data_IF_829751887611
#
_entry.id   IF_829751887611
#
_cell.length_a   1.000
_cell.length_b   1.000
_cell.length_c   1.000
_cell.angle_alpha   90.00
_cell.angle_beta   90.00
_cell.angle_gamma   90.00
#
_symmetry.space_group_name_H-M   'P 1'
#
loop_
_entity.id
_entity.type
_entity.pdbx_description
1 polymer ?
#
# COMPACT_ATOMS: atom_id res chain seq x y z
N UNK A 1 3.10 -11.86 -7.25
CA UNK A 1 3.63 -10.57 -7.79
C UNK A 1 3.23 -9.72 -7.27
N UNK A 2 4.24 -8.65 -6.83
CA UNK A 2 3.77 -7.47 -5.72
C UNK A 2 2.54 -7.25 -5.75
N UNK A 3 1.30 -7.04 -5.06
CA UNK A 3 0.67 -6.22 -4.76
C UNK A 3 0.27 -5.54 -3.52
N UNK A 4 -0.25 -4.74 -3.63
CA UNK A 4 -0.33 -3.50 -2.77
C UNK A 4 -1.43 -3.89 -1.76
N UNK A 5 -2.52 -4.02 -2.52
CA UNK A 5 -3.71 -4.71 -1.51
C UNK A 5 -3.29 -5.65 -0.77
N UNK A 6 -2.87 -6.69 -1.38
CA UNK A 6 -2.17 -8.06 -0.09
C UNK A 6 -1.34 -7.39 1.18
N UNK A 7 -0.68 -6.17 0.72
CA UNK A 7 0.19 -5.74 1.73
C UNK A 7 -0.65 -5.29 2.72
N UNK A 8 -1.88 -4.58 2.65
CA UNK A 8 -2.30 -3.58 3.47
C UNK A 8 -2.68 -4.35 4.92
N UNK A 9 -3.24 -5.22 5.18
CA UNK A 9 -3.66 -6.37 5.95
C UNK A 9 -2.39 -6.97 7.21
N UNK A 10 -1.02 -6.57 6.44
CA UNK A 10 0.29 -6.81 7.13
C UNK A 10 0.70 -5.68 7.64
N UNK A 11 0.51 -4.74 7.18
CA UNK A 11 1.03 -3.26 7.32
C UNK A 11 0.00 -2.55 8.71
N UNK A 12 -1.32 -2.88 8.88
CA UNK A 12 -2.34 -2.65 9.70
C UNK A 12 -1.18 -3.32 11.40
N UNK A 13 -1.14 -2.23 12.21
CA UNK A 13 -0.78 -2.77 13.17
C UNK A 13 0.87 -2.98 13.47
N UNK A 14 1.35 -2.83 12.51
CA UNK A 14 3.38 -2.55 12.21
C UNK A 14 3.79 -1.90 12.61
N UNK A 15 4.89 -1.83 12.86
CA UNK A 15 6.02 -0.95 13.04
C UNK A 15 5.78 0.12 12.04
N UNK A 16 5.51 -0.08 10.82
CA UNK A 16 5.65 1.27 9.34
C UNK A 16 4.33 1.09 9.11
N UNK A 17 3.10 1.04 9.81
CA UNK A 17 1.49 1.62 9.35
C UNK A 17 1.16 2.37 8.92
N UNK A 18 1.97 3.85 9.63
CA UNK A 18 2.30 5.12 8.85
C UNK A 18 2.28 5.31 7.83
N UNK A 19 3.54 4.55 6.93
CA UNK A 19 3.49 4.75 5.34
C UNK A 19 2.14 4.22 4.58
N UNK A 20 0.84 3.33 4.79
CA UNK A 20 -0.09 3.21 4.50
C UNK A 20 -0.56 5.40 4.39
N UNK A 21 -0.59 5.96 5.16
CA UNK A 21 -0.79 7.47 4.79
C UNK A 21 0.48 8.12 3.50
N UNK A 22 1.22 7.65 3.35
CA UNK A 22 2.37 7.81 2.21
C UNK A 22 1.45 7.39 1.20
N UNK A 23 1.22 6.06 1.13
CA UNK A 23 0.35 5.50 0.01
C UNK A 23 -1.00 6.36 -0.26
N UNK A 24 -1.46 6.84 0.59
CA UNK A 24 -2.72 7.42 0.43
C UNK A 24 -2.44 8.88 -0.14
N UNK A 25 -1.65 9.40 0.27
CA UNK A 25 -0.98 11.33 -0.40
C UNK A 25 -0.19 11.07 -1.72
N UNK A 26 0.14 9.75 -2.45
CA UNK A 26 0.66 9.56 -3.23
C UNK A 26 -0.33 9.18 -4.14
N UNK A 27 -1.21 8.60 -3.98
CA UNK A 27 -2.81 8.64 -4.65
C UNK A 27 -3.24 9.69 -4.56
N UNK A 28 -3.84 10.76 -4.05
CA UNK A 28 -4.43 11.70 -3.98
C UNK A 28 -3.46 12.51 -5.23
N UNK A 29 -2.00 12.58 -5.13
CA UNK A 29 -1.54 13.33 -5.48
C UNK A 29 -0.91 12.63 -7.59
N UNK A 30 -1.60 12.13 -7.63
CA UNK A 30 -0.87 11.08 -8.92
C UNK A 30 -2.62 11.06 -9.62
N UNK A 31 -3.53 10.58 -8.53
CA UNK A 31 -4.89 11.01 -9.43
C UNK A 31 -5.93 11.54 -8.60
N UNK A 32 -5.58 13.36 -8.89
CA UNK A 32 -6.49 14.68 -8.27
C UNK A 32 -7.45 14.41 -8.36
N UNK A 33 -8.36 13.91 -9.63
CA UNK A 33 -9.76 13.24 -9.90
C UNK A 33 -10.16 12.73 -8.59
N UNK A 34 -9.86 11.92 -7.76
CA UNK A 34 -10.45 10.90 -7.18
C UNK A 34 -9.62 11.66 -5.78
N UNK A 35 -9.18 12.60 -5.74
CA UNK A 35 -8.95 13.37 -3.73
C UNK A 35 -10.53 13.29 -3.46
N UNK A 36 -11.16 13.79 -3.81
CA UNK A 36 -12.88 14.34 -2.56
C UNK A 36 -13.20 12.91 -2.22
N UNK A 37 -13.12 12.01 -3.20
CA UNK A 37 -13.66 10.74 -2.90
C UNK A 37 -13.21 9.92 -1.78
N UNK A 38 -11.64 9.94 -2.49
CA UNK A 38 -10.51 8.95 -1.55
C UNK A 38 -10.59 10.05 -0.07
N UNK A 39 -10.96 11.29 0.21
CA UNK A 39 -10.64 12.06 1.25
C UNK A 39 -12.09 11.85 2.44
N UNK A 40 -13.21 11.61 1.39
CA UNK A 40 -14.94 11.43 2.19
C UNK A 40 -14.76 10.17 2.85
N UNK A 41 -14.24 9.02 2.59
CA UNK A 41 -13.70 7.86 3.54
C UNK A 41 -12.79 8.11 4.57
N UNK A 42 -12.01 9.21 4.70
CA UNK A 42 -11.36 9.45 6.43
C UNK A 42 -11.93 9.89 7.14
N UNK A 43 -11.70 9.61 8.33
CA UNK A 43 -12.29 10.39 10.01
C UNK A 43 -11.44 11.63 9.92
N UNK A 44 -11.82 12.93 11.21
CA UNK A 44 -10.46 14.08 10.70
C UNK A 44 -9.55 13.42 11.42
N UNK A 45 -9.34 11.97 11.89
CA UNK A 45 -8.61 11.87 12.62
C UNK A 45 -7.48 11.53 11.56
N UNK A 46 -8.03 10.56 10.66
CA UNK A 46 -7.69 10.10 9.14
C UNK A 46 -6.89 11.10 8.29
N UNK A 47 -7.73 12.48 8.28
CA UNK A 47 -7.02 13.16 7.50
C UNK A 47 -5.89 14.09 8.28
N UNK A 48 -5.65 14.39 9.57
CA UNK A 48 -4.95 15.29 10.58
C UNK A 48 -3.54 13.87 10.03
N UNK A 49 -3.89 12.51 10.14
CA UNK A 49 -2.83 11.53 9.62
C UNK A 49 -2.23 12.04 8.40
N UNK A 50 -3.01 12.28 7.44
CA UNK A 50 -2.51 12.58 6.05
C UNK A 50 -1.58 13.75 5.83
N UNK A 51 -2.44 14.59 6.93
CA UNK A 51 -1.59 16.36 6.55
C UNK A 51 -0.23 16.07 7.52
N UNK A 52 0.11 15.32 8.36
CA UNK A 52 1.04 14.97 9.31
C UNK A 52 2.36 14.29 8.29
N UNK A 53 1.78 13.09 8.30
CA UNK A 53 3.05 12.26 7.39
C UNK A 53 3.28 13.28 6.01
N UNK A 54 2.33 14.10 5.01
CA UNK A 54 3.04 14.55 4.05
C UNK A 54 3.94 15.57 4.61
N UNK A 55 5.07 15.61 5.79
CA UNK A 55 6.07 16.51 6.21
C UNK A 55 6.72 15.55 6.86
N UNK A 56 6.75 14.62 7.02
CA UNK A 56 7.51 13.50 7.40
C UNK A 56 8.61 12.49 6.92
N UNK A 57 9.60 12.26 7.89
CA UNK A 57 10.41 11.20 7.21
C UNK A 57 10.22 9.64 7.65
N UNK A 58 10.58 8.73 7.11
CA UNK A 58 10.56 7.11 7.09
C UNK A 58 10.05 7.17 9.19
N UNK A 59 11.53 7.66 9.72
CA UNK A 59 11.83 7.47 11.09
C UNK A 59 10.75 8.20 12.00
N UNK A 60 10.22 9.43 11.43
CA UNK A 60 9.27 10.26 12.70
C UNK A 60 8.23 9.40 12.22
N UNK A 61 7.55 9.01 11.46
CA UNK A 61 6.12 8.15 10.94
C UNK A 61 6.06 7.24 11.96
N UNK A 62 7.19 6.24 12.01
CA UNK A 62 7.44 5.13 13.18
C UNK A 62 7.65 5.93 14.34
N UNK A 63 7.76 6.87 14.63
CA UNK A 63 7.91 6.99 16.33
C UNK A 63 6.43 7.52 16.48
N UNK A 64 5.40 8.29 15.73
CA UNK A 64 4.36 9.10 15.80
C UNK A 64 3.32 7.66 15.40
N UNK A 65 3.63 6.86 14.76
CA UNK A 65 2.26 5.69 14.41
C UNK A 65 2.40 4.50 14.66
N UNK A 66 3.34 4.08 14.72
CA UNK A 66 3.75 2.46 14.85
C UNK A 66 2.75 1.74 15.62
N UNK A 67 2.44 0.61 15.86
CA UNK A 67 1.52 0.10 16.45
C UNK A 67 0.18 0.18 16.42
N UNK A 68 -0.21 1.13 15.18
CA UNK A 68 -1.33 1.90 15.26
C UNK A 68 -2.56 0.78 14.53
N UNK A 69 -3.76 0.93 14.80
CA UNK A 69 -4.41 0.18 13.68
C UNK A 69 -4.82 1.11 12.20
N UNK A 70 -5.28 0.46 11.47
CA UNK A 70 -5.65 1.89 10.13
C UNK A 70 -7.30 2.11 10.71
N UNK A 71 -8.21 1.21 10.77
CA UNK A 71 -9.84 1.38 10.88
C UNK A 71 -9.99 2.61 11.40
N UNK A 72 -9.82 2.95 12.92
CA UNK A 72 -9.78 4.80 13.52
C UNK A 72 -9.64 5.60 12.53
N UNK A 73 -9.09 5.99 11.37
CA UNK A 73 -8.71 6.60 10.56
C UNK A 73 -9.55 6.75 9.06
N UNK A 74 -10.50 5.65 8.71
CA UNK A 74 -11.87 5.50 7.88
C UNK A 74 -12.63 5.64 8.99
N UNK A 75 -14.00 6.17 8.07
CA UNK A 75 -15.02 6.30 8.15
C UNK A 75 -16.00 4.81 7.97
N UNK A 76 -15.77 4.07 7.38
CA UNK A 76 -16.46 2.54 7.34
C UNK A 76 -14.98 1.60 7.14
N UNK A 77 -15.26 0.08 7.41
CA UNK A 77 -14.71 -0.47 7.12
C UNK A 77 -13.34 -0.93 6.07
N UNK A 78 -12.54 -0.19 6.57
CA UNK A 78 -10.94 -0.64 5.77
C UNK A 78 -10.92 -1.53 4.99
N UNK A 79 -11.23 -2.75 5.09
CA UNK A 79 -11.22 -3.77 4.41
C UNK A 79 -12.24 -4.11 3.13
N UNK A 80 -13.54 -3.06 3.64
CA UNK A 80 -14.11 -2.93 2.59
C UNK A 80 -13.82 -1.83 1.21
N UNK A 81 -13.75 -0.37 1.91
CA UNK A 81 -13.06 0.48 1.75
C UNK A 81 -12.02 0.31 0.28
N UNK A 82 -11.11 -0.40 0.51
CA UNK A 82 -10.36 -1.05 -0.51
C UNK A 82 -10.64 -2.11 -1.66
N UNK A 83 -11.87 -2.25 -1.61
CA UNK A 83 -12.37 -3.10 -2.42
C UNK A 83 -13.62 -2.34 -3.08
N UNK A 84 -13.71 -0.82 -3.38
CA UNK A 84 -14.59 -0.26 -3.42
C UNK A 84 -13.78 0.86 -4.74
N UNK A 85 -14.51 1.47 -5.48
CA UNK A 85 -13.70 3.28 -6.21
C UNK A 85 -13.54 3.79 -5.38
N UNK A 86 -12.63 4.88 -5.99
CA UNK A 86 -11.46 4.62 -6.54
C UNK A 86 -10.73 3.99 -6.19
N UNK A 87 -10.26 3.32 -5.04
CA UNK A 87 -9.27 2.62 -4.82
C UNK A 87 -8.78 0.93 -5.23
N UNK A 88 -10.63 0.40 -5.72
CA UNK A 88 -9.88 -0.89 -6.37
C UNK A 88 -9.21 -0.54 -7.04
N UNK A 89 -9.53 0.28 -8.00
CA UNK A 89 -8.70 0.48 -9.25
C UNK A 89 -7.25 1.10 -9.52
N UNK A 90 -7.51 1.73 -8.62
CA UNK A 90 -6.04 2.53 -8.33
C UNK A 90 -4.61 1.28 -7.42
N UNK A 91 -5.31 0.78 -6.39
CA UNK A 91 -4.53 -0.47 -6.10
C UNK A 91 -4.03 -1.46 -7.20
N UNK A 92 -4.93 -1.65 -7.81
CA UNK A 92 -4.95 -2.15 -9.23
C UNK A 92 -3.68 -2.14 -9.82
N UNK A 93 -3.91 -1.14 -10.51
CA UNK A 93 -2.98 -0.31 -11.13
C UNK A 93 -1.22 -0.54 -10.98
N UNK A 94 -1.21 -0.46 -9.24
CA UNK A 94 0.04 -0.62 -8.82
C UNK A 94 0.66 -2.15 -8.83
N UNK A 95 0.04 -3.46 -9.02
CA UNK A 95 0.63 -4.27 -9.73
C UNK A 95 1.73 -4.54 -10.64
N UNK A 96 2.66 -5.10 -9.70
CA UNK A 96 3.43 -5.24 -10.57
C UNK A 96 3.22 -6.73 -11.17
N UNK A 97 3.80 -7.34 -12.55
CA UNK A 97 3.54 -8.44 -12.94
C UNK A 97 3.24 -8.71 -14.00
N UNK A 98 2.23 -7.95 -14.31
CA UNK A 98 1.58 -8.00 -15.47
C UNK A 98 2.24 -7.94 -16.52
N UNK A 99 3.50 -7.28 -16.94
CA UNK A 99 4.38 -7.05 -17.95
C UNK A 99 5.31 -7.38 -17.97
N UNK A 100 5.97 -8.37 -18.96
CA UNK A 100 7.37 -9.01 -19.05
C UNK A 100 8.55 -8.12 -19.12
N UNK A 101 8.75 -8.65 -18.50
CA UNK A 101 10.95 -7.62 -18.27
C UNK A 101 11.28 -7.85 -19.54
N UNK A 102 12.25 -6.55 -19.53
CA UNK A 102 12.86 -7.24 -21.27
C UNK A 102 14.32 -7.20 -20.83
N UNK A 103 15.11 -7.19 -19.17
CA UNK A 103 16.28 -7.55 -19.21
C UNK A 103 15.97 -8.41 -18.17
N UNK A 104 17.46 -8.82 -17.46
CA UNK A 104 17.41 -10.41 -16.69
C UNK A 104 16.88 -9.28 -14.88
N UNK A 105 15.94 -9.67 -14.05
CA UNK A 105 15.25 -9.15 -13.05
C UNK A 105 15.78 -10.01 -12.45
N UNK A 106 16.48 -9.82 -10.78
CA UNK A 106 16.76 -10.39 -9.63
C UNK A 106 15.76 -10.45 -8.28
N UNK A 107 14.64 -10.76 -7.84
CA UNK A 107 13.96 -10.43 -6.86
C UNK A 107 14.21 -11.14 -6.07
N UNK A 108 14.74 -10.57 -4.32
CA UNK A 108 14.97 -11.23 -3.00
C UNK A 108 14.23 -10.26 -2.34
N UNK A 109 13.65 -11.56 -1.33
CA UNK A 109 12.78 -11.35 -0.53
C UNK A 109 13.25 -12.35 0.95
N UNK A 110 12.87 -11.69 2.18
CA UNK A 110 13.38 -12.37 3.31
C UNK A 110 11.65 -12.83 3.59
N UNK A 111 12.02 -14.27 3.55
CA UNK A 111 11.05 -15.18 4.34
C UNK A 111 9.83 -14.60 5.50
N UNK A 112 11.08 -13.97 6.68
CA UNK A 112 10.67 -13.85 7.95
C UNK A 112 10.51 -12.22 7.92
N UNK A 113 9.79 -11.64 6.87
CA UNK A 113 9.78 -10.21 7.12
C UNK A 113 8.79 -9.46 7.96
N UNK A 114 9.00 -8.87 8.63
CA UNK A 114 7.78 -8.69 9.56
C UNK A 114 6.57 -7.73 9.06
N UNK A 115 7.29 -6.56 7.57
CA UNK A 115 6.46 -5.59 7.64
C UNK A 115 6.41 -5.64 6.11
N UNK A 116 6.74 -6.49 5.18
CA UNK A 116 6.66 -6.87 3.77
C UNK A 116 6.37 -8.06 3.27
N UNK A 117 5.17 -9.45 3.18
CA UNK A 117 5.08 -10.34 2.76
C UNK A 117 5.67 -10.98 1.69
N UNK A 118 6.43 -12.05 2.30
CA UNK A 118 7.43 -12.86 1.07
C UNK A 118 6.24 -13.06 0.31
N UNK A 119 4.84 -13.53 0.39
CA UNK A 119 4.09 -14.15 -0.48
C UNK A 119 3.50 -13.34 -1.77
N UNK A 120 3.65 -12.37 -1.59
CA UNK A 120 3.36 -11.03 -2.63
C UNK A 120 4.69 -11.06 -3.93
N UNK A 121 5.65 -11.99 -3.56
CA UNK A 121 6.61 -12.12 -4.46
C UNK A 121 6.81 -13.42 -5.35
N UNK A 122 5.44 -13.99 -5.13
CA UNK A 122 5.26 -15.10 -6.45
C UNK A 122 5.93 -14.39 -7.65
N UNK A 123 6.89 -14.87 -8.07
CA UNK A 123 7.87 -15.04 -9.30
C UNK A 123 7.48 -16.07 -10.65
N UNK A 124 6.18 -16.61 -10.16
CA UNK A 124 5.48 -17.34 -11.15
C UNK A 124 4.73 -16.80 -12.39
N UNK A 125 4.41 -15.39 -12.00
CA UNK A 125 3.57 -14.73 -12.61
C UNK A 125 4.53 -14.47 -13.66
N UNK A 126 5.61 -14.16 -13.81
CA UNK A 126 6.84 -13.74 -14.77
C UNK A 126 7.25 -14.48 -15.36
N UNK A 127 7.13 -15.80 -14.42
CA UNK A 127 7.83 -17.59 -15.57
C UNK A 127 6.93 -17.44 -16.30
N UNK A 128 5.70 -17.11 -16.30
CA UNK A 128 4.44 -17.92 -17.25
C UNK A 128 4.65 -17.28 -18.38
N UNK A 129 5.52 -15.67 -18.33
CA UNK A 129 5.64 -14.87 -19.50
C UNK A 129 7.02 -15.60 -20.50
N UNK A 130 7.00 -16.80 -20.10
CA UNK A 130 8.48 -17.32 -20.92
C UNK A 130 9.96 -16.68 -20.17
N UNK A 131 10.04 -16.65 -19.13
CA UNK A 131 11.51 -16.40 -18.28
C UNK A 131 11.78 -18.06 -17.88
N UNK A 132 13.21 -18.41 -18.83
CA UNK A 132 13.79 -19.15 -17.70
C UNK A 132 14.97 -18.87 -16.75
N UNK A 133 15.28 -19.32 -16.11
CA UNK A 133 15.95 -18.70 -14.54
C UNK A 133 17.37 -19.03 -15.30
#
# INVERSE_FOLDING_TARGET
MADLKELLPYADGSALVGVVGYAINGAIAAYPEHADAIRSKLTPRGQAMLESVSRQCVGQTILDFAFRHLQPYFTEDVWQVINEEPFSSILDEQRVGRYKPNAPVLINSNRYDPLVPWTSNDQNLWMSLGEAA
#
